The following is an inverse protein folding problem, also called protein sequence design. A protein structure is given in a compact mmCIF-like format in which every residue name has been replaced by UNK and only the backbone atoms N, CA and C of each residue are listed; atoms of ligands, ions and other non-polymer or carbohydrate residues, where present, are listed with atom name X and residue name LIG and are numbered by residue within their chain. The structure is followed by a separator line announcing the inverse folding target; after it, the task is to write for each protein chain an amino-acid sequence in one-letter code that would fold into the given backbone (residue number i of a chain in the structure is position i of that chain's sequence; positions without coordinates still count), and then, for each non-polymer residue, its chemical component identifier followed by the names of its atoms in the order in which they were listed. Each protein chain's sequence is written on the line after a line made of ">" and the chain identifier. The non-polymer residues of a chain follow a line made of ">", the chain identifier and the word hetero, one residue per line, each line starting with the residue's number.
data_IF_097577394124
#
_entry.id   IF_097577394124
#
_cell.length_a   1.000
_cell.length_b   1.000
_cell.length_c   1.000
_cell.angle_alpha   90.00
_cell.angle_beta   90.00
_cell.angle_gamma   90.00
#
_symmetry.space_group_name_H-M   'P 1'
#
loop_
_entity.id
_entity.type
_entity.pdbx_description
1 polymer ?
#
# COMPACT_ATOMS: atom_id res chain seq x y z
N UNK A 1 5.57 2.62 2.36
CA UNK A 1 6.99 1.83 3.51
C UNK A 1 7.73 1.03 2.86
N UNK A 2 8.81 0.47 2.75
CA UNK A 2 9.54 -0.26 2.37
C UNK A 2 10.64 -1.28 3.46
N UNK A 3 10.50 -2.64 3.21
CA UNK A 3 11.69 -3.52 3.93
C UNK A 3 13.54 -3.77 3.32
N UNK A 4 14.07 -3.31 3.78
CA UNK A 4 14.86 -3.25 3.19
C UNK A 4 15.91 -4.47 3.35
N UNK A 5 16.71 -4.91 2.39
CA UNK A 5 17.46 -6.02 2.80
C UNK A 5 17.85 -6.63 3.84
N UNK A 6 18.36 -6.18 4.51
CA UNK A 6 18.46 -6.11 5.96
C UNK A 6 17.46 -6.45 6.84
N UNK A 7 16.25 -6.42 6.98
CA UNK A 7 15.41 -6.56 7.43
C UNK A 7 14.69 -5.15 8.37
N UNK A 8 15.81 -3.79 8.06
CA UNK A 8 14.86 -2.43 8.64
C UNK A 8 13.85 -2.10 7.55
N UNK A 9 13.12 -1.63 8.84
CA UNK A 9 11.61 -0.58 8.05
C UNK A 9 12.24 0.77 7.62
N UNK A 10 12.15 1.32 6.69
CA UNK A 10 12.11 2.55 5.74
C UNK A 10 10.78 2.85 5.65
N UNK A 11 10.38 4.12 5.90
CA UNK A 11 9.49 5.28 5.93
C UNK A 11 9.20 6.25 4.61
N UNK A 12 8.85 6.78 3.82
CA UNK A 12 8.95 7.57 2.91
C UNK A 12 7.35 8.74 2.66
N UNK A 13 7.98 9.76 2.89
CA UNK A 13 6.81 10.76 3.35
C UNK A 13 7.09 12.13 2.43
N UNK A 14 5.64 12.82 2.58
CA UNK A 14 5.98 14.18 1.28
C UNK A 14 6.48 15.49 2.42
N UNK A 15 7.35 16.21 2.76
CA UNK A 15 7.12 17.21 3.81
C UNK A 15 6.11 18.11 3.03
N UNK A 16 6.50 19.53 4.02
CA UNK A 16 5.44 20.63 3.60
C UNK A 16 6.23 21.24 2.51
N UNK A 17 7.50 21.13 2.47
CA UNK A 17 8.04 22.03 1.05
C UNK A 17 8.16 21.65 0.00
N UNK A 18 7.12 19.96 -0.08
CA UNK A 18 6.59 19.27 -1.53
C UNK A 18 8.09 18.29 -1.72
N UNK A 19 8.82 18.03 -1.20
CA UNK A 19 9.75 16.96 -1.35
C UNK A 19 9.43 15.52 -0.77
N UNK A 20 10.74 14.80 -1.42
CA UNK A 20 10.50 13.70 -0.83
C UNK A 20 11.12 13.13 0.58
N UNK A 21 10.72 13.04 1.69
CA UNK A 21 11.81 12.56 3.18
C UNK A 21 11.61 10.95 3.20
N UNK A 22 12.77 10.32 3.85
CA UNK A 22 12.96 9.12 4.39
C UNK A 22 13.19 9.41 5.95
N UNK A 23 12.82 8.23 6.63
CA UNK A 23 13.56 7.86 8.04
C UNK A 23 13.69 6.21 7.84
N UNK A 24 14.82 5.63 8.63
CA UNK A 24 14.81 4.29 8.57
C UNK A 24 15.08 3.80 10.01
N UNK A 25 14.79 2.47 10.34
CA UNK A 25 15.04 1.60 11.48
C UNK A 25 16.87 1.87 11.62
N UNK A 26 17.64 1.86 12.39
CA UNK A 26 18.93 2.06 12.26
C UNK A 26 19.58 0.42 12.16
N UNK A 27 18.89 -0.43 13.27
CA UNK A 27 19.05 -1.68 13.20
C UNK A 27 17.63 -2.74 13.04
N UNK A 28 17.94 -3.88 12.25
CA UNK A 28 16.04 -3.95 12.27
C UNK A 28 15.63 -3.93 13.70
N UNK A 29 14.52 -3.96 14.02
CA UNK A 29 13.58 -3.72 15.59
C UNK A 29 14.12 -2.66 16.17
N UNK A 30 14.90 -1.79 15.82
CA UNK A 30 15.42 -0.77 16.73
C UNK A 30 14.71 0.31 16.62
N UNK A 31 15.94 1.34 17.36
CA UNK A 31 15.58 3.31 16.89
C UNK A 31 15.75 3.52 15.64
N UNK A 32 14.64 4.20 15.52
CA UNK A 32 14.41 4.96 14.01
C UNK A 32 15.92 6.51 14.35
N UNK A 33 16.38 6.28 12.87
CA UNK A 33 17.54 7.42 12.77
C UNK A 33 16.93 9.20 12.52
N UNK A 34 16.98 9.76 11.68
CA UNK A 34 16.91 11.20 11.75
C UNK A 34 15.84 11.03 10.57
N UNK A 35 15.03 11.81 9.95
CA UNK A 35 14.80 12.18 8.63
C UNK A 35 15.60 12.75 7.92
N UNK A 36 16.04 12.33 6.92
CA UNK A 36 17.05 13.09 5.19
C UNK A 36 16.01 13.36 3.92
N UNK A 37 16.10 14.05 3.61
CA UNK A 37 15.43 14.71 2.29
C UNK A 37 16.45 13.80 1.16
N UNK A 38 15.21 13.40 0.30
CA UNK A 38 15.57 12.81 -1.32
C UNK A 38 15.01 13.79 -2.10
N UNK A 39 15.18 15.07 -1.77
CA UNK A 39 14.55 16.42 -2.43
C UNK A 39 13.57 15.66 -3.08
N UNK A 40 13.01 16.60 -4.67
CA UNK A 40 12.36 16.53 -5.79
C UNK A 40 11.09 17.72 -5.28
N UNK A 41 10.23 17.48 -5.72
CA UNK A 41 8.68 18.26 -5.69
C UNK A 41 7.59 17.61 -6.59
N UNK A 42 6.83 16.83 -5.84
CA UNK A 42 5.84 15.93 -5.92
C UNK A 42 4.58 16.31 -4.70
N UNK A 43 3.64 15.49 -5.78
CA UNK A 43 2.40 15.77 -5.20
C UNK A 43 1.10 14.68 -5.11
N UNK A 44 1.64 13.35 -5.63
CA UNK A 44 1.11 11.72 -5.19
C UNK A 44 2.14 11.74 -3.88
N UNK A 45 1.19 10.52 -3.24
CA UNK A 45 1.91 9.95 -2.20
C UNK A 45 3.03 8.62 -2.30
N UNK A 46 4.12 8.53 -2.20
CA UNK A 46 5.12 7.37 -2.56
C UNK A 46 4.77 6.19 -2.63
N UNK A 47 5.01 5.17 -3.26
CA UNK A 47 5.34 4.07 -3.74
C UNK A 47 6.06 3.09 -3.41
N UNK A 48 6.28 2.37 -2.81
CA UNK A 48 8.12 1.80 -2.70
C UNK A 48 8.06 0.19 -2.84
N UNK A 49 8.85 -0.24 -3.67
CA UNK A 49 9.31 -1.40 -4.18
C UNK A 49 10.70 -2.26 -3.98
N UNK A 50 10.83 -2.97 -3.37
CA UNK A 50 12.12 -3.75 -3.07
C UNK A 50 12.87 -4.42 -4.60
N UNK A 51 13.48 -3.87 -5.05
CA UNK A 51 14.42 -5.02 -6.25
C UNK A 51 14.60 -6.00 -5.83
N UNK A 52 14.72 -6.84 -7.01
CA UNK A 52 15.34 -8.59 -6.91
C UNK A 52 16.68 -8.43 -5.88
N UNK A 53 17.43 -7.34 -6.36
CA UNK A 53 18.73 -7.27 -5.52
C UNK A 53 18.69 -7.10 -4.44
N UNK A 54 17.48 -6.50 -3.61
CA UNK A 54 17.36 -6.23 -2.27
C UNK A 54 17.61 -4.18 -1.86
N UNK A 55 17.70 -3.70 -3.27
CA UNK A 55 17.64 -2.44 -3.31
C UNK A 55 16.10 -1.57 -3.39
N UNK A 56 15.76 -0.74 -2.16
CA UNK A 56 14.42 -0.34 -2.49
C UNK A 56 14.55 0.96 -3.75
N UNK A 57 13.35 0.98 -4.07
CA UNK A 57 13.14 1.89 -5.20
C UNK A 57 11.94 2.75 -5.03
N UNK A 58 11.57 3.58 -5.00
CA UNK A 58 10.51 4.36 -4.21
C UNK A 58 9.67 5.54 -5.95
N UNK A 59 8.48 4.92 -5.89
CA UNK A 59 7.76 5.78 -7.45
C UNK A 59 7.08 6.96 -6.86
N UNK A 60 6.68 8.02 -7.38
CA UNK A 60 6.04 9.20 -6.61
C UNK A 60 5.56 10.25 -8.38
N UNK A 61 4.35 10.47 -7.81
CA UNK A 61 4.06 11.47 -8.83
C UNK A 61 4.57 13.30 -8.95
N UNK A 62 4.96 13.34 -9.47
CA UNK A 62 5.44 15.06 -9.74
C UNK A 62 4.57 15.91 -9.57
N UNK A 63 5.23 17.23 -9.64
CA UNK A 63 4.31 18.45 -9.96
C UNK A 63 3.83 18.31 -11.45
N UNK A 64 4.41 17.80 -12.59
CA UNK A 64 4.19 17.63 -14.14
C UNK A 64 3.41 16.13 -14.02
N UNK A 65 2.82 15.65 -13.13
CA UNK A 65 2.06 14.34 -13.15
C UNK A 65 2.46 13.84 -13.76
N UNK A 66 4.07 13.41 -13.71
CA UNK A 66 4.67 12.28 -14.67
C UNK A 66 4.89 11.46 -13.22
N UNK A 67 4.97 9.51 -13.55
CA UNK A 67 5.65 9.29 -12.36
C UNK A 67 7.61 9.74 -12.64
N UNK A 68 7.73 9.84 -11.29
CA UNK A 68 9.03 9.94 -10.72
C UNK A 68 9.21 8.78 -9.55
N UNK A 69 10.74 7.95 -10.44
CA UNK A 69 11.53 7.12 -9.68
C UNK A 69 12.87 7.91 -9.28
N UNK A 70 13.27 7.55 -7.67
CA UNK A 70 14.65 7.03 -7.25
C UNK A 70 15.06 5.58 -6.81
N UNK A 71 16.11 5.05 -6.44
CA UNK A 71 16.68 3.55 -5.98
C UNK A 71 17.94 3.45 -5.45
N UNK A 72 17.59 3.03 -4.57
CA UNK A 72 19.06 2.64 -3.76
C UNK A 72 20.04 2.38 -4.39
N UNK A 73 21.32 2.88 -4.92
CA UNK A 73 22.17 2.30 -5.64
C UNK A 73 23.06 1.34 -4.98
N UNK A 74 22.81 0.71 -4.09
CA UNK A 74 23.65 -0.88 -3.49
C UNK A 74 22.18 -0.59 -1.95
N UNK A 75 22.00 -1.87 -2.13
CA UNK A 75 21.14 -2.47 -0.88
C UNK A 75 21.58 -1.69 0.76
N UNK A 76 20.66 -0.80 1.11
CA UNK A 76 21.03 -0.12 2.23
C UNK A 76 21.57 0.62 2.04
N UNK A 77 21.86 1.36 0.87
CA UNK A 77 22.88 2.87 0.53
C UNK A 77 22.21 3.71 0.14
N UNK A 78 22.74 5.44 -0.35
CA UNK A 78 22.83 5.82 -0.99
C UNK A 78 21.76 5.65 -2.05
N UNK A 79 20.63 6.91 -2.23
CA UNK A 79 19.93 7.25 -3.37
C UNK A 79 20.71 7.59 -4.81
N UNK A 80 20.23 7.58 -5.81
CA UNK A 80 20.43 7.82 -7.11
C UNK A 80 19.60 9.07 -6.96
N UNK A 81 20.00 10.02 -8.33
CA UNK A 81 19.15 10.98 -8.68
C UNK A 81 17.81 10.91 -9.23
N UNK A 82 16.92 11.58 -9.12
CA UNK A 82 15.42 11.25 -9.51
C UNK A 82 15.01 11.14 -10.94
N UNK A 83 14.80 10.38 -11.53
CA UNK A 83 14.40 10.09 -13.02
C UNK A 83 12.53 10.01 -13.01
N UNK A 84 12.64 10.40 -14.76
CA UNK A 84 11.46 10.43 -14.90
C UNK A 84 10.60 9.48 -15.89
N UNK A 85 9.51 8.63 -15.90
CA UNK A 85 8.96 7.71 -16.40
C UNK A 85 7.88 8.03 -17.17
N UNK A 86 8.36 9.29 -17.01
CA UNK A 86 7.01 10.35 -17.94
C UNK A 86 5.73 10.02 -18.05
N UNK A 87 4.86 9.60 -18.45
CA UNK A 87 3.17 9.47 -18.22
C UNK A 87 2.51 10.76 -17.41
N UNK A 88 0.90 10.59 -17.52
CA UNK A 88 0.24 11.64 -17.12
C UNK A 88 -0.40 11.09 -16.04
N UNK A 89 -0.18 11.26 -14.94
CA UNK A 89 -1.13 9.74 -13.50
C UNK A 89 -2.22 11.05 -12.93
N UNK A 90 -3.24 10.44 -13.13
CA UNK A 90 -4.39 10.80 -12.30
C UNK A 90 -4.70 10.72 -10.72
N UNK A 91 -4.07 9.42 -10.44
CA UNK A 91 -3.76 8.58 -9.11
C UNK A 91 -2.09 8.86 -8.76
N UNK A 92 -2.36 8.30 -7.62
CA UNK A 92 -0.84 8.15 -7.01
C UNK A 92 -0.61 6.57 -7.47
N UNK A 93 0.13 6.07 -7.85
CA UNK A 93 1.18 5.30 -8.23
C UNK A 93 1.35 3.53 -7.07
N UNK A 94 1.20 2.49 -7.08
CA UNK A 94 0.98 1.66 -7.06
C UNK A 94 2.12 0.25 -7.69
N UNK A 95 2.86 -0.22 -6.74
CA UNK A 95 4.42 -1.14 -6.98
C UNK A 95 4.20 -2.45 -6.80
N UNK A 96 3.55 -3.24 -7.81
CA UNK A 96 3.46 -4.38 -7.55
C UNK A 96 5.68 -5.75 -8.20
N UNK A 97 5.52 -6.64 -7.46
CA UNK A 97 6.63 -7.67 -8.21
C UNK A 97 6.03 -8.68 -8.60
N UNK A 98 6.70 -9.03 -9.64
CA UNK A 98 6.41 -9.79 -10.72
C UNK A 98 7.18 -11.24 -10.46
N UNK A 99 6.68 -12.52 -10.68
CA UNK A 99 7.38 -13.62 -10.10
C UNK A 99 9.06 -13.84 -10.77
N UNK A 100 9.13 -13.22 -11.62
CA UNK A 100 10.67 -13.14 -12.14
C UNK A 100 11.42 -11.99 -11.59
N UNK A 101 11.24 -11.05 -10.66
CA UNK A 101 11.87 -10.19 -10.10
C UNK A 101 11.47 -8.44 -10.61
N UNK A 102 10.90 -8.54 -11.87
CA UNK A 102 10.99 -7.04 -11.68
C UNK A 102 9.63 -6.42 -11.44
N UNK A 103 10.24 -5.13 -11.26
CA UNK A 103 8.88 -4.27 -10.37
C UNK A 103 7.92 -3.70 -11.82
N UNK A 104 6.38 -3.69 -11.20
CA UNK A 104 5.53 -2.88 -12.12
C UNK A 104 4.80 -2.27 -11.57
N UNK A 105 4.89 -0.75 -12.22
CA UNK A 105 4.16 0.42 -11.45
C UNK A 105 2.62 0.53 -12.12
N UNK A 106 1.66 0.78 -11.35
CA UNK A 106 -0.06 0.88 -12.10
C UNK A 106 -0.24 2.11 -11.61
N UNK A 107 -0.69 2.88 -12.35
CA UNK A 107 -1.53 4.39 -11.64
C UNK A 107 -2.58 4.71 -12.35
N UNK A 108 -3.32 5.82 -12.72
CA UNK A 108 -4.71 5.75 -13.28
C UNK A 108 -3.97 6.80 -13.97
N UNK A 109 -4.62 6.94 -15.58
CA UNK A 109 -4.15 8.05 -16.47
C UNK A 109 -4.66 9.09 -16.77
N UNK A 110 -4.97 9.43 -18.31
CA UNK A 110 -5.96 10.21 -19.41
C UNK A 110 -6.97 8.75 -19.25
N UNK A 111 -8.40 9.69 -18.88
CA UNK A 111 -10.01 8.33 -19.45
C UNK A 111 -10.67 8.19 -18.28
N UNK A 112 -9.74 8.09 -16.95
CA UNK A 112 -9.51 6.99 -15.71
C UNK A 112 -9.11 5.95 -16.36
N UNK A 113 -8.17 5.48 -17.14
CA UNK A 113 -7.91 4.02 -17.35
C UNK A 113 -6.85 3.65 -16.42
N UNK A 114 -6.98 3.03 -16.28
CA UNK A 114 -5.39 1.80 -15.23
C UNK A 114 -4.97 1.65 -16.54
N UNK A 115 -3.37 2.39 -16.13
CA UNK A 115 -2.26 2.37 -17.10
C UNK A 115 -0.74 1.56 -16.14
N UNK A 116 0.07 1.25 -16.92
CA UNK A 116 1.35 0.37 -16.06
C UNK A 116 2.48 0.37 -17.21
N UNK A 117 3.55 0.42 -16.48
CA UNK A 117 4.65 0.72 -16.88
C UNK A 117 5.87 -0.33 -15.67
N UNK A 118 7.26 -1.26 -16.52
CA UNK A 118 7.17 -2.13 -16.19
C UNK A 118 8.91 -2.33 -15.92
N UNK A 119 9.59 -2.57 -15.51
CA UNK A 119 11.36 -2.87 -15.98
C UNK A 119 11.07 -4.44 -16.86
N UNK A 120 12.17 -4.09 -17.59
CA UNK A 120 12.38 -4.86 -18.68
C UNK A 120 12.69 -6.20 -18.58
N UNK A 121 14.02 -6.03 -17.47
CA UNK A 121 14.18 -7.37 -16.70
C UNK A 121 14.39 -7.01 -15.29
N UNK A 122 14.65 -8.05 -14.22
CA UNK A 122 14.59 -7.41 -12.81
C UNK A 122 16.32 -6.51 -12.91
N UNK A 123 15.93 -5.67 -12.16
CA UNK A 123 16.92 -4.64 -11.63
C UNK A 123 17.65 -3.88 -13.14
N UNK A 124 16.97 -3.34 -13.63
CA UNK A 124 17.05 -3.28 -14.95
C UNK A 124 16.10 -1.81 -15.52
N UNK A 125 16.36 -1.15 -16.60
CA UNK A 125 15.54 -0.02 -17.06
C UNK A 125 13.87 -0.20 -17.49
N UNK A 126 12.87 0.45 -17.66
CA UNK A 126 12.18 0.65 -17.67
C UNK A 126 11.77 0.04 -18.80
N UNK A 127 10.23 -0.23 -19.90
CA UNK A 127 9.98 -0.27 -20.98
C UNK A 127 8.56 1.22 -21.31
N UNK A 128 7.90 0.71 -22.20
CA UNK A 128 7.06 1.83 -22.61
C UNK A 128 5.17 1.81 -21.66
N UNK A 129 4.81 2.85 -21.32
CA UNK A 129 3.23 2.68 -20.72
C UNK A 129 2.64 2.02 -21.87
N UNK A 130 1.72 1.02 -21.05
CA UNK A 130 0.77 0.50 -21.58
C UNK A 130 -0.23 0.89 -20.87
N UNK A 131 -1.56 1.02 -21.52
CA UNK A 131 -2.84 1.13 -21.18
C UNK A 131 -3.88 -0.34 -20.71
N UNK A 132 -4.38 -0.78 -19.84
CA UNK A 132 -5.27 -1.73 -19.34
C UNK A 132 -6.51 -1.46 -19.32
N UNK A 133 -7.07 -0.07 -20.39
CA UNK A 133 -8.45 0.11 -19.87
C UNK A 133 -8.77 0.49 -18.85
N UNK A 134 -10.21 0.33 -19.31
CA UNK A 134 -11.40 0.59 -17.73
C UNK A 134 -11.86 1.98 -17.67
N UNK A 135 -12.30 2.06 -16.47
CA UNK A 135 -12.80 3.67 -15.72
C UNK A 135 -13.34 3.27 -14.39
N UNK A 136 -12.19 4.15 -13.90
CA UNK A 136 -12.10 3.79 -12.39
C UNK A 136 -11.83 5.03 -11.81
N UNK A 137 -12.30 5.08 -10.46
CA UNK A 137 -12.83 6.11 -9.79
C UNK A 137 -11.92 6.15 -8.32
N UNK A 138 -10.95 5.14 -8.41
CA UNK A 138 -9.74 5.18 -7.11
C UNK A 138 -8.62 5.02 -7.16
N UNK A 139 -7.66 5.36 -6.47
CA UNK A 139 -6.22 4.64 -7.02
C UNK A 139 -6.45 3.54 -6.64
N UNK A 140 -5.22 2.41 -7.90
CA UNK A 140 -5.47 1.20 -7.85
C UNK A 140 -4.68 0.62 -6.18
N UNK A 141 -4.82 -0.87 -6.21
CA UNK A 141 -4.21 -1.72 -5.15
C UNK A 141 -3.72 -2.65 -6.03
N UNK A 142 -2.77 -3.60 -5.38
CA UNK A 142 -2.06 -4.86 -6.46
C UNK A 142 -1.79 -5.48 -5.65
N UNK A 143 -2.46 -6.87 -6.12
CA UNK A 143 -1.93 -8.51 -5.26
C UNK A 143 -0.85 -9.25 -6.24
N UNK A 144 -0.63 -9.80 -5.04
CA UNK A 144 0.11 -11.67 -5.89
C UNK A 144 -1.02 -12.47 -5.50
N UNK A 145 -1.40 -13.30 -6.90
CA UNK A 145 -1.58 -14.47 -6.18
C UNK A 145 -0.76 -15.73 -6.11
N UNK A 146 -1.30 -16.96 -5.26
CA UNK A 146 -0.51 -17.76 -5.07
C UNK A 146 0.39 -18.60 -6.06
N UNK A 147 -0.06 -18.44 -7.66
CA UNK A 147 0.63 -18.77 -8.88
C UNK A 147 1.13 -17.86 -9.11
N UNK A 148 1.87 -16.40 -8.41
CA UNK A 148 2.54 -16.02 -9.27
C UNK A 148 2.11 -14.76 -10.12
N UNK A 149 1.07 -14.53 -10.12
CA UNK A 149 0.38 -13.75 -11.26
C UNK A 149 0.04 -12.31 -10.44
N UNK A 150 0.38 -10.90 -10.78
CA UNK A 150 -0.17 -9.81 -10.55
C UNK A 150 -1.55 -9.78 -10.48
N UNK A 151 -2.10 -9.48 -9.78
CA UNK A 151 -3.87 -9.01 -9.77
C UNK A 151 -4.40 -7.61 -9.37
N UNK A 152 -5.08 -6.32 -10.31
CA UNK A 152 -4.78 -5.66 -10.21
C UNK A 152 -6.08 -4.94 -9.86
N UNK A 153 -6.89 -4.21 -8.41
CA UNK A 153 -8.33 -4.02 -7.77
C UNK A 153 -8.22 -2.69 -8.00
N UNK A 154 -9.56 -1.88 -8.14
CA UNK A 154 -9.80 -0.51 -8.36
C UNK A 154 -11.08 -0.26 -8.21
N UNK A 155 -11.65 0.75 -7.54
CA UNK A 155 -13.16 0.96 -7.63
C UNK A 155 -13.41 1.88 -9.16
N UNK A 156 -14.67 1.33 -9.53
CA UNK A 156 -14.85 1.44 -10.80
C UNK A 156 -15.78 2.28 -10.78
N UNK A 157 -17.08 2.76 -12.55
CA UNK A 157 -17.82 3.99 -12.34
C UNK A 157 -19.25 2.93 -11.26
N UNK A 158 -20.31 4.25 -10.65
CA UNK A 158 -20.84 3.22 -10.03
C UNK A 158 -20.57 2.76 -8.43
N UNK A 159 -18.92 3.14 -8.03
CA UNK A 159 -18.91 2.56 -6.78
C UNK A 159 -18.45 1.08 -6.45
N UNK A 160 -18.48 0.24 -7.94
CA UNK A 160 -18.60 -1.50 -7.88
C UNK A 160 -16.93 -1.48 -7.48
N UNK A 161 -16.53 -2.87 -7.11
CA UNK A 161 -14.89 -3.03 -7.37
C UNK A 161 -14.52 -3.79 -8.50
N UNK A 162 -13.67 -3.68 -9.49
CA UNK A 162 -13.51 -4.20 -10.74
C UNK A 162 -11.75 -4.34 -10.43
N UNK A 163 -11.38 -5.44 -11.01
CA UNK A 163 -10.55 -6.24 -10.87
C UNK A 163 -10.21 -6.75 -12.49
N UNK A 164 -8.69 -6.52 -12.55
CA UNK A 164 -7.67 -7.38 -13.92
C UNK A 164 -6.62 -8.28 -13.40
N UNK A 165 -6.45 -9.22 -14.13
CA UNK A 165 -5.30 -9.92 -13.71
C UNK A 165 -4.34 -10.36 -14.90
N UNK A 166 -3.13 -10.73 -14.66
CA UNK A 166 -2.17 -11.60 -15.84
C UNK A 166 -2.51 -12.68 -16.03
N UNK A 167 -2.80 -13.19 -17.44
CA UNK A 167 -3.28 -14.70 -17.48
C UNK A 167 -2.53 -15.63 -17.46
N UNK A 168 -1.08 -15.58 -16.97
CA UNK A 168 -0.19 -16.09 -16.22
C UNK A 168 1.21 -15.18 -15.93
N UNK A 169 2.31 -15.49 -15.15
CA UNK A 169 3.02 -15.02 -14.56
C UNK A 169 3.56 -14.43 -15.41
N UNK A 170 3.86 -13.11 -15.12
CA UNK A 170 5.17 -12.34 -16.38
C UNK A 170 4.10 -12.18 -17.70
N UNK A 171 2.97 -11.91 -17.71
CA UNK A 171 2.51 -12.18 -19.19
C UNK A 171 1.38 -11.43 -19.47
N UNK A 172 0.31 -11.30 -20.44
CA UNK A 172 -0.55 -10.52 -20.85
C UNK A 172 -1.15 -10.25 -19.73
N UNK A 173 -2.55 -9.09 -19.88
CA UNK A 173 -3.72 -8.90 -18.48
C UNK A 173 -4.76 -9.98 -19.35
N UNK A 174 -5.35 -10.06 -18.66
CA UNK A 174 -7.48 -10.77 -19.05
C UNK A 174 -8.32 -9.29 -19.34
N UNK A 175 -9.41 -9.52 -18.99
CA UNK A 175 -10.34 -8.65 -19.01
C UNK A 175 -11.29 -8.16 -17.98
N UNK A 176 -10.98 -6.85 -17.88
CA UNK A 176 -11.76 -6.38 -16.55
C UNK A 176 -12.78 -7.16 -16.02
N UNK A 177 -13.50 -7.45 -15.05
CA UNK A 177 -14.09 -7.94 -14.08
C UNK A 177 -14.57 -7.19 -12.77
N UNK A 178 -16.05 -7.55 -12.73
CA UNK A 178 -16.67 -6.64 -11.89
C UNK A 178 -17.29 -7.58 -10.76
N UNK A 179 -16.71 -7.27 -9.23
CA UNK A 179 -16.44 -8.21 -8.28
C UNK A 179 -17.81 -7.29 -7.27
N UNK A 180 -19.01 -6.20 -8.09
CA UNK A 180 -19.70 -5.68 -7.59
C UNK A 180 -19.35 -5.14 -5.84
N UNK A 181 -20.26 -4.84 -5.18
CA UNK A 181 -20.55 -4.03 -4.36
C UNK A 181 -20.88 -2.10 -4.49
N UNK A 182 -20.23 -1.78 -3.73
CA UNK A 182 -20.68 -0.50 -3.17
C UNK A 182 -19.58 0.30 -2.50
N UNK A 183 -18.43 0.96 -2.77
CA UNK A 183 -17.19 0.88 -2.25
C UNK A 183 -17.24 2.53 -2.23
N UNK A 184 -16.73 3.20 -0.94
CA UNK A 184 -16.72 4.43 -0.25
C UNK A 184 -15.32 5.14 0.02
N UNK A 185 -14.37 3.83 0.08
CA UNK A 185 -12.85 4.25 -0.34
C UNK A 185 -11.90 3.52 -1.24
N UNK A 186 -11.20 3.54 -1.90
CA UNK A 186 -9.75 2.82 -2.48
C UNK A 186 -9.85 1.22 -1.83
N UNK A 187 -9.76 0.55 -2.25
CA UNK A 187 -9.04 -0.78 -1.69
C UNK A 187 -8.18 -1.14 -1.34
N UNK A 188 -7.93 -2.28 -0.11
CA UNK A 188 -6.27 -2.41 -0.17
C UNK A 188 -6.76 -3.77 0.09
N UNK A 189 -5.86 -4.89 -0.23
CA UNK A 189 -5.25 -6.59 -0.90
C UNK A 189 -4.59 -7.13 0.17
N UNK A 190 -4.94 -8.06 0.65
CA UNK A 190 -3.86 -8.79 1.35
C UNK A 190 -4.09 -10.13 1.17
N UNK A 191 -3.13 -10.98 1.42
CA UNK A 191 -3.12 -12.36 1.13
C UNK A 191 -2.96 -13.33 1.93
N UNK A 192 -4.40 -14.01 2.19
CA UNK A 192 -4.21 -15.06 3.45
C UNK A 192 -2.77 -15.90 3.62
N UNK A 193 -2.86 -16.68 4.62
CA UNK A 193 -1.85 -17.79 4.81
C UNK A 193 -2.07 -19.14 3.81
N UNK A 194 -2.97 -19.41 3.34
CA UNK A 194 -3.43 -20.23 2.32
C UNK A 194 -3.21 -19.61 0.36
N UNK A 195 -2.67 -18.38 0.72
CA UNK A 195 -2.89 -17.60 -0.80
C UNK A 195 -3.69 -17.22 -1.43
N UNK A 196 -4.70 -17.02 -0.81
CA UNK A 196 -5.99 -16.45 -1.44
C UNK A 196 -6.17 -15.16 -1.30
N UNK A 197 -5.97 -14.20 -2.15
CA UNK A 197 -6.27 -12.57 -2.44
C UNK A 197 -7.51 -12.64 -1.52
N UNK A 198 -7.68 -11.14 -0.57
CA UNK A 198 -8.77 -11.00 0.08
C UNK A 198 -8.80 -9.34 0.05
N UNK A 199 -9.80 -8.80 -0.55
CA UNK A 199 -10.11 -6.86 -0.98
C UNK A 199 -10.75 -6.78 0.46
N UNK A 200 -10.61 -5.25 0.72
CA UNK A 200 -10.60 -4.90 1.98
C UNK A 200 -11.50 -3.59 1.31
N UNK A 201 -12.21 -3.14 1.50
CA UNK A 201 -12.96 -1.37 1.47
C UNK A 201 -13.58 -0.67 2.19
N UNK A 202 -14.05 0.45 2.38
CA UNK A 202 -15.16 1.02 3.09
C UNK A 202 -16.80 0.89 2.05
N UNK A 203 -17.28 0.58 2.69
CA UNK A 203 -18.90 0.93 1.67
C UNK A 203 -19.87 1.30 2.47
N UNK A 204 -21.24 0.80 2.41
CA UNK A 204 -21.77 1.86 3.14
C UNK A 204 -21.99 1.29 4.69
N UNK A 205 -22.49 2.93 5.18
CA UNK A 205 -22.59 3.37 6.90
C UNK A 205 -21.28 3.68 6.75
N UNK A 206 -19.92 3.72 5.88
CA UNK A 206 -18.55 3.37 6.56
C UNK A 206 -18.31 2.46 7.08
N UNK A 207 -18.91 1.00 6.97
CA UNK A 207 -18.36 0.11 7.65
C UNK A 207 -17.50 -0.50 6.87
N UNK A 208 -16.34 -1.30 7.33
CA UNK A 208 -15.46 -2.06 6.49
C UNK A 208 -16.31 -3.41 6.17
N UNK A 209 -15.67 -4.03 4.72
CA UNK A 209 -16.48 -4.63 3.94
C UNK A 209 -14.91 -5.13 3.23
N UNK A 210 -15.56 -7.01 3.36
CA UNK A 210 -14.40 -7.56 2.85
C UNK A 210 -14.78 -8.70 1.42
N UNK A 211 -14.13 -9.13 0.81
CA UNK A 211 -14.53 -10.27 0.06
C UNK A 211 -13.35 -10.83 -0.60
N UNK A 212 -13.53 -12.26 -0.65
CA UNK A 212 -12.02 -13.17 -0.81
C UNK A 212 -11.98 -14.01 -2.15
N UNK A 213 -11.42 -14.55 -2.74
CA UNK A 213 -10.83 -16.08 -3.56
C UNK A 213 -11.81 -16.61 -2.76
N UNK A 214 -12.17 -17.89 -3.07
CA UNK A 214 -13.09 -18.83 -2.20
C UNK A 214 -11.94 -20.07 -2.27
N UNK A 215 -10.95 -20.02 -3.14
CA UNK A 215 -9.37 -20.58 -3.02
C UNK A 215 -8.24 -20.48 -3.76
N UNK A 216 -7.31 -20.63 -3.76
CA UNK A 216 -6.27 -20.09 -4.38
C UNK A 216 -6.28 -19.85 -5.61
N UNK A 217 -6.08 -18.27 -6.49
CA UNK A 217 -6.17 -18.33 -7.73
C UNK A 217 -7.61 -18.91 -7.91
N UNK A 218 -8.70 -19.02 -7.68
CA UNK A 218 -10.13 -19.33 -7.68
C UNK A 218 -10.78 -18.03 -8.11
N UNK A 219 -12.46 -18.25 -7.68
CA UNK A 219 -13.40 -17.32 -8.31
C UNK A 219 -13.33 -16.94 -6.96
N UNK A 220 -14.68 -15.53 -7.16
CA UNK A 220 -14.40 -15.12 -5.37
C UNK A 220 -15.77 -15.18 -5.03
N UNK A 221 -15.71 -15.01 -3.45
CA UNK A 221 -16.94 -15.34 -2.66
C UNK A 221 -18.24 -14.39 -2.49
N UNK A 222 -18.50 -13.80 -1.73
CA UNK A 222 -19.92 -13.07 -1.56
C UNK A 222 -19.00 -11.73 -0.48
N UNK A 223 -19.36 -10.39 -0.98
CA UNK A 223 -19.06 -9.31 0.00
C UNK A 223 -20.11 -9.74 1.44
N UNK A 224 -19.05 -9.48 2.50
CA UNK A 224 -19.61 -9.40 4.09
C UNK A 224 -18.83 -7.99 4.80
N UNK A 225 -19.88 -8.33 5.66
CA UNK A 225 -19.41 -6.66 6.51
C UNK A 225 -18.61 -7.01 7.95
N UNK A 226 -17.35 -6.09 8.35
CA UNK A 226 -17.22 -6.66 9.21
C UNK A 226 -17.21 -5.13 9.99
N UNK A 227 -18.46 -4.42 10.23
CA UNK A 227 -19.01 -3.58 10.48
C UNK A 227 -18.05 -2.36 10.72
N UNK A 228 -17.76 -1.46 11.96
CA UNK A 228 -17.27 -0.46 12.56
C UNK A 228 -17.94 1.06 12.00
N UNK A 229 -17.23 2.31 12.25
CA UNK A 229 -17.63 3.63 11.08
C UNK A 229 -16.37 4.14 11.50
N UNK A 230 -15.95 4.30 10.16
CA UNK A 230 -14.61 3.78 9.86
C UNK A 230 -14.43 5.50 8.90
N UNK A 231 -13.19 6.15 8.76
CA UNK A 231 -12.89 8.10 8.60
C UNK A 231 -11.86 7.53 7.84
N UNK A 232 -10.65 6.61 7.04
CA UNK A 232 -9.96 6.35 6.32
C UNK A 232 -10.14 5.18 5.43
N UNK A 233 -9.60 5.17 4.55
CA UNK A 233 -9.39 4.31 3.25
C UNK A 233 -8.66 2.71 4.53
N UNK A 234 -8.70 1.49 4.41
CA UNK A 234 -8.07 0.77 5.14
C UNK A 234 -6.91 0.54 4.90
N UNK A 235 -6.27 -0.38 5.78
CA UNK A 235 -4.56 -0.77 5.43
C UNK A 235 -4.39 -2.20 6.07
N UNK A 236 -4.32 -2.99 5.55
CA UNK A 236 -4.64 -4.53 5.80
C UNK A 236 -2.43 -4.97 5.97
N UNK A 237 -2.24 -5.86 6.53
CA UNK A 237 -1.36 -6.29 7.41
C UNK A 237 -1.35 -7.84 7.16
N UNK A 238 -0.52 -8.48 7.53
CA UNK A 238 -0.33 -10.13 7.84
C UNK A 238 0.54 -10.41 8.74
N UNK A 239 -0.34 -10.53 10.27
CA UNK A 239 0.37 -10.91 11.52
C UNK A 239 1.40 -12.35 11.16
N UNK A 240 2.82 -12.32 12.06
CA UNK A 240 3.59 -13.71 11.82
C UNK A 240 2.93 -15.28 11.84
N UNK A 241 1.35 -15.23 12.24
CA UNK A 241 0.79 -16.39 12.90
C UNK A 241 0.06 -16.85 11.45
N UNK A 242 -0.15 -15.79 10.30
CA UNK A 242 -0.96 -15.79 8.71
C UNK A 242 -2.41 -15.41 9.18
N UNK A 243 -2.43 -14.30 10.20
CA UNK A 243 -3.65 -13.91 10.34
C UNK A 243 -3.57 -12.73 9.44
N UNK A 244 -5.02 -12.25 8.87
CA UNK A 244 -4.99 -10.95 8.21
C UNK A 244 -5.47 -9.66 9.49
N UNK A 245 -4.76 -8.64 9.53
CA UNK A 245 -5.31 -7.64 10.54
C UNK A 245 -5.19 -6.05 9.77
N UNK A 246 -6.74 -5.45 10.01
CA UNK A 246 -6.81 -4.52 9.32
C UNK A 246 -7.16 -3.43 9.80
N UNK A 247 -6.39 -2.31 9.62
CA UNK A 247 -6.09 -0.83 10.75
C UNK A 247 -6.94 0.26 9.58
N UNK A 248 -7.66 1.11 10.37
CA UNK A 248 -8.60 1.95 9.69
C UNK A 248 -8.26 3.15 10.77
N UNK A 249 -8.97 4.37 10.35
CA UNK A 249 -9.32 5.70 11.49
C UNK A 249 -10.64 5.41 11.85
N UNK A 250 -11.29 5.76 12.82
CA UNK A 250 -12.40 5.72 13.36
C UNK A 250 -12.96 7.45 14.15
N UNK A 251 -13.78 6.56 14.50
CA UNK A 251 -14.35 7.89 15.70
C UNK A 251 -13.56 8.85 16.43
N UNK A 252 -13.16 9.90 16.92
CA UNK A 252 -12.49 10.63 17.08
C UNK A 252 -11.29 10.67 16.54
N UNK A 253 -10.89 9.87 15.29
CA UNK A 253 -9.69 9.94 14.28
C UNK A 253 -8.74 9.17 15.16
N UNK A 254 -9.66 8.35 15.93
CA UNK A 254 -8.29 7.03 16.49
C UNK A 254 -8.37 6.12 15.47
N UNK A 255 -6.95 5.25 15.60
CA UNK A 255 -6.38 4.47 14.86
C UNK A 255 -7.40 2.94 15.57
N UNK A 256 -8.12 1.99 14.46
CA UNK A 256 -9.07 1.40 15.47
C UNK A 256 -8.33 0.03 14.02
N UNK A 257 -8.18 -1.33 14.61
CA UNK A 257 -7.79 -2.83 14.24
C UNK A 257 -8.59 -3.45 14.23
N UNK A 258 -9.13 -4.56 13.42
CA UNK A 258 -9.98 -6.13 13.66
C UNK A 258 -9.06 -6.87 12.78
N UNK A 259 -9.09 -8.22 13.48
CA UNK A 259 -7.89 -9.28 13.29
C UNK A 259 -8.77 -10.66 13.05
N UNK A 260 -8.26 -11.20 11.98
CA UNK A 260 -8.83 -12.69 11.81
C UNK A 260 -8.84 -13.34 13.46
N UNK A 261 -9.52 -14.28 13.88
CA UNK A 261 -9.31 -15.13 14.90
C UNK A 261 -8.57 -16.47 15.33
N UNK A 262 -8.17 -16.74 13.98
CA UNK A 262 -7.21 -17.73 13.57
C UNK A 262 -7.11 -17.75 11.27
N UNK A 263 -6.23 -17.94 11.16
CA UNK A 263 -5.73 -17.76 10.39
C UNK A 263 -7.28 -18.61 8.84
N UNK A 264 -7.33 -17.74 7.54
CA UNK A 264 -8.17 -18.49 6.99
C UNK A 264 -9.79 -18.15 7.93
N UNK A 265 -9.60 -17.09 9.00
CA UNK A 265 -10.61 -17.89 9.65
C UNK A 265 -11.85 -16.55 9.90
N UNK A 266 -12.90 -16.65 10.85
CA UNK A 266 -13.86 -15.38 11.03
C UNK A 266 -12.88 -14.59 12.05
N UNK A 267 -13.58 -13.10 11.48
CA UNK A 267 -13.27 -11.87 12.30
C UNK A 267 -13.47 -11.78 14.00
N UNK A 268 -12.55 -11.11 15.07
CA UNK A 268 -12.60 -10.31 16.39
C UNK A 268 -13.81 -8.95 16.08
N UNK A 269 -13.61 -8.56 17.09
CA UNK A 269 -14.10 -7.18 17.43
C UNK A 269 -13.10 -5.80 17.36
N UNK A 270 -13.62 -5.32 16.74
CA UNK A 270 -12.89 -3.76 17.00
C UNK A 270 -12.40 -3.64 17.91
N UNK A 271 -11.35 -3.18 18.22
CA UNK A 271 -10.38 -2.23 18.54
C UNK A 271 -9.59 -1.21 18.45
N UNK A 272 -9.62 -0.37 19.57
CA UNK A 272 -9.32 0.66 19.79
C UNK A 272 -7.48 1.13 19.78
N UNK A 273 -6.87 1.64 19.18
CA UNK A 273 -5.45 1.94 19.45
C UNK A 273 -5.08 2.82 19.96
N UNK A 274 -6.48 4.08 19.96
CA UNK A 274 -6.05 5.50 20.59
C UNK A 274 -5.48 6.42 19.57
N UNK A 275 -4.98 7.53 19.72
CA UNK A 275 -4.56 8.76 18.98
C UNK A 275 -5.41 9.48 18.53
N UNK A 276 -4.95 10.84 17.89
CA UNK A 276 -6.06 11.56 16.76
C UNK A 276 -4.74 11.85 15.75
N UNK A 277 -5.22 10.75 14.54
CA UNK A 277 -4.28 10.67 13.49
C UNK A 277 -4.99 11.40 11.86
N UNK A 278 -4.69 12.05 10.86
CA UNK A 278 -4.61 13.07 10.10
C UNK A 278 -4.42 12.40 8.85
N UNK A 279 -4.00 11.07 8.92
CA UNK A 279 -4.00 10.15 7.01
C UNK A 279 -4.52 9.07 7.80
N UNK A 280 -4.54 7.91 7.00
CA UNK A 280 -5.36 6.81 6.58
C UNK A 280 -3.83 6.04 6.82
N UNK A 281 -4.17 5.10 7.85
CA UNK A 281 -2.51 4.56 8.22
C UNK A 281 -1.77 3.58 6.98
N UNK A 282 -0.67 3.04 7.09
CA UNK A 282 -0.03 2.21 6.96
C UNK A 282 0.61 1.37 7.41
N UNK A 283 0.66 -0.30 7.18
CA UNK A 283 1.07 -1.31 8.37
C UNK A 283 2.09 -1.96 7.16
N UNK A 284 2.95 -2.47 8.24
CA UNK A 284 4.04 -3.10 7.87
C UNK A 284 4.68 -3.73 8.73
N UNK A 285 4.74 -5.68 8.19
CA UNK A 285 5.91 -6.38 9.24
C UNK A 285 6.73 -5.89 9.62
N UNK A 286 7.72 -5.73 10.57
CA UNK A 286 9.04 -5.96 11.26
C UNK A 286 9.61 -7.22 10.65
N UNK A 287 11.12 -6.99 10.92
CA UNK A 287 11.91 -8.13 11.15
C UNK A 287 11.68 -9.78 11.64
N UNK A 288 10.94 -9.23 13.13
CA UNK A 288 11.09 -10.40 13.99
C UNK A 288 9.10 -10.94 13.90
N UNK A 289 8.81 -10.04 12.76
CA UNK A 289 7.04 -10.54 12.57
C UNK A 289 6.14 -9.70 13.56
N UNK A 290 6.62 -8.67 14.10
CA UNK A 290 5.19 -8.03 14.78
C UNK A 290 5.41 -6.93 14.03
N UNK A 291 3.92 -6.56 13.49
CA UNK A 291 3.02 -5.30 12.88
C UNK A 291 3.48 -3.93 13.77
N UNK A 292 3.95 -2.91 12.66
CA UNK A 292 3.86 -1.39 12.85
C UNK A 292 3.32 -1.14 11.91
N UNK A 293 2.25 0.03 12.47
CA UNK A 293 1.17 0.80 11.97
C UNK A 293 1.84 2.54 11.97
N UNK A 294 1.45 3.14 11.15
CA UNK A 294 1.98 4.37 11.22
C UNK A 294 0.92 5.51 10.36
N UNK A 295 0.44 6.64 10.96
CA UNK A 295 -0.16 7.48 9.96
C UNK A 295 0.55 9.01 10.67
N UNK A 296 -0.01 9.35 9.95
CA UNK A 296 0.24 11.68 10.16
C UNK A 296 -0.71 11.80 11.49
N UNK A 297 -0.08 12.37 12.71
CA UNK A 297 -0.55 13.21 13.61
C UNK A 297 -1.35 14.19 13.51
N UNK A 298 -2.18 14.77 14.40
CA UNK A 298 -2.48 16.04 14.30
C UNK A 298 -1.62 17.42 14.54
N UNK A 299 -0.42 17.09 15.05
CA UNK A 299 0.94 17.89 14.69
C UNK A 299 1.50 17.78 13.05
N UNK A 300 1.17 16.94 12.35
CA UNK A 300 1.90 16.31 10.91
C UNK A 300 2.96 16.04 11.27
N UNK A 301 3.50 15.27 12.52
CA UNK A 301 4.16 14.58 12.87
C UNK A 301 4.10 12.79 12.09
N UNK A 302 5.04 12.29 12.06
CA UNK A 302 4.49 10.77 11.59
C UNK A 302 4.27 10.41 12.59
N UNK A 303 3.66 9.26 12.95
CA UNK A 303 3.32 8.71 14.48
C UNK A 303 2.73 7.35 14.54
N UNK A 304 3.31 6.33 15.05
CA UNK A 304 3.79 4.99 14.41
C UNK A 304 3.56 3.95 16.23
N UNK A 305 2.93 3.34 16.29
CA UNK A 305 2.44 1.55 16.98
C UNK A 305 3.19 0.94 16.77
N UNK A 306 3.46 -0.22 17.47
CA UNK A 306 3.90 -1.67 17.29
C UNK A 306 3.30 -2.28 17.81
N UNK A 307 3.21 -3.62 17.51
CA UNK A 307 3.16 -4.97 18.88
C UNK A 307 4.31 -5.25 18.97
N UNK A 308 4.38 -5.47 21.06
CA UNK A 308 5.34 -5.18 21.46
C UNK A 308 5.91 -6.96 21.68
N UNK A 309 5.51 -8.06 20.77
CA UNK A 309 5.72 -8.76 20.42
C UNK A 309 5.04 -9.58 19.53
N UNK A 310 5.62 -10.71 18.67
CA UNK A 310 4.57 -11.11 17.48
C UNK A 310 2.99 -11.53 17.93
N UNK A 311 2.00 -11.31 17.19
CA UNK A 311 0.48 -11.33 17.19
C UNK A 311 0.01 -11.41 18.73
N UNK A 312 0.63 -9.88 19.56
CA UNK A 312 0.12 -9.56 20.37
C UNK A 312 0.20 -8.22 20.71
N UNK A 313 -0.12 -7.85 21.86
CA UNK A 313 -0.52 -6.57 22.52
C UNK A 313 0.38 -5.48 21.93
N UNK A 314 -0.46 -4.21 21.64
CA UNK A 314 0.18 -3.23 21.04
C UNK A 314 0.85 -2.31 22.26
N UNK A 315 1.72 -1.67 21.54
CA UNK A 315 3.08 -0.36 22.40
C UNK A 315 1.85 0.67 22.80
N UNK A 316 2.63 1.76 23.21
CA UNK A 316 1.80 3.02 22.91
C UNK A 316 2.33 3.84 21.55
N UNK A 317 1.76 4.91 21.39
CA UNK A 317 1.80 5.81 20.41
C UNK A 317 3.17 6.67 20.47
N UNK A 318 3.88 6.66 19.67
CA UNK A 318 4.94 7.38 19.44
C UNK A 318 5.35 8.39 18.08
N UNK A 319 6.07 9.35 18.22
CA UNK A 319 6.59 10.45 17.75
C UNK A 319 7.75 9.95 16.73
N UNK A 320 7.64 10.25 15.70
CA UNK A 320 8.99 10.14 14.72
C UNK A 320 9.06 11.68 14.10
N UNK A 321 8.37 12.55 14.95
CA UNK A 321 8.65 13.99 14.50
C UNK A 321 8.44 13.93 12.81
N UNK A 322 9.00 15.61 11.91
CA UNK A 322 8.94 15.76 10.94
C UNK A 322 7.54 16.53 10.69
N UNK A 323 7.26 16.93 9.37
CA UNK A 323 6.61 18.09 9.26
C UNK A 323 5.78 17.58 7.98
N UNK A 324 4.87 16.64 7.61
CA UNK A 324 4.51 16.05 7.04
C UNK A 324 2.94 16.29 6.19
N UNK A 325 3.06 16.54 5.20
CA UNK A 325 1.81 17.20 4.15
C UNK A 325 1.36 15.57 3.60
N UNK A 326 -0.40 16.26 3.62
CA UNK A 326 -1.52 14.82 2.36
C UNK A 326 -0.85 14.97 0.91
N UNK A 327 -0.90 14.67 0.75
CA UNK A 327 -0.94 14.82 -1.03
C UNK A 327 -2.22 14.84 -1.28
N UNK A 328 -2.46 16.10 -2.78
CA UNK A 328 -3.61 16.73 -3.09
C UNK A 328 -3.75 18.39 -2.38
N UNK A 329 -3.12 18.76 -1.50
CA UNK A 329 -3.06 19.83 -1.51
C UNK A 329 -2.00 20.64 -2.05
N UNK A 330 -2.85 21.07 -3.09
CA UNK A 330 -1.82 22.32 -3.76
C UNK A 330 -2.21 23.98 -3.15
N UNK A 331 -1.12 24.42 -2.72
CA UNK A 331 -1.45 25.33 -2.26
C UNK A 331 -2.10 26.80 -3.84
#
# INVERSE_FOLDING_TARGET
>A
MGNNEDGRLEVFARGADGALWHIWQTTPNGAWGNWASLGGWFTGTPAVGSNADGRLEVFVRGGDNALWHTWQTVPNGGWSAWSSLGGYLTSDPVVGSNEDGRLEVFALGGESALWHIWQTAPNSGWGAWSSLGGYLTSPPAVGNNADGRLEVFARGGEGALWHIWQTSPNSTWGAWSSLGGYLTSPPSVGSNEDGRLEVFALGGESALWHIWQTSPNSTWGGWSSLGGYLTSPPSVGSNADGRLEVFALGGESALWHIWQTAPNSTWGAWSSLGGYLTSEPTVAGNADGRLEAFARGGDNALWHIWQTSPNSTWGALSSLGGGLTRAGAAA
#
